data_IF_892230235606
#
_entry.id   IF_892230235606
#
_cell.length_a   1.000
_cell.length_b   1.000
_cell.length_c   1.000
_cell.angle_alpha   90.00
_cell.angle_beta   90.00
_cell.angle_gamma   90.00
#
_symmetry.space_group_name_H-M   'P 1'
#
loop_
_entity.id
_entity.type
_entity.pdbx_description
1 polymer ?
#
# COMPACT_ATOMS: atom_id res chain seq x y z
N UNK A 1 -11.04 7.57 8.33
CA UNK A 1 -12.24 7.12 7.64
C UNK A 1 -11.65 6.65 6.12
N UNK A 2 -10.32 6.75 5.99
CA UNK A 2 -9.53 5.60 5.19
C UNK A 2 -10.04 5.89 4.06
N UNK A 3 -9.61 5.30 2.76
CA UNK A 3 -9.54 5.31 1.21
C UNK A 3 -11.16 5.56 0.69
N UNK A 4 -11.90 5.25 1.83
CA UNK A 4 -13.68 5.65 0.98
C UNK A 4 -14.18 6.43 1.93
N UNK A 5 -13.11 7.52 2.74
CA UNK A 5 -13.87 8.70 3.46
C UNK A 5 -15.08 9.41 3.26
N UNK A 6 -15.87 9.20 4.49
CA UNK A 6 -17.45 10.01 4.50
C UNK A 6 -16.77 11.45 4.31
N UNK A 7 -15.95 12.23 5.41
CA UNK A 7 -15.67 13.07 5.53
C UNK A 7 -15.45 13.83 4.23
N UNK A 8 -14.29 12.99 3.55
CA UNK A 8 -14.08 13.49 1.98
C UNK A 8 -15.50 14.01 1.18
N UNK A 9 -16.30 12.94 1.16
CA UNK A 9 -17.30 12.89 0.58
C UNK A 9 -18.44 14.44 0.50
N UNK A 10 -18.86 14.93 2.27
CA UNK A 10 -19.35 15.52 2.84
C UNK A 10 -18.81 16.83 2.58
N UNK A 11 -17.58 17.14 2.44
CA UNK A 11 -17.21 18.67 1.98
C UNK A 11 -16.72 18.51 0.26
N UNK A 12 -17.60 17.68 -0.03
CA UNK A 12 -17.51 17.65 -1.71
C UNK A 12 -15.46 17.88 -1.92
N UNK A 13 -14.34 17.06 -1.50
CA UNK A 13 -13.17 17.47 -2.00
C UNK A 13 -13.11 16.16 -2.99
N UNK A 14 -13.19 17.11 -4.19
CA UNK A 14 -12.64 16.09 -5.58
C UNK A 14 -11.67 15.09 -5.32
N UNK A 15 -11.64 13.67 -5.96
CA UNK A 15 -10.64 12.58 -6.01
C UNK A 15 -10.51 12.21 -7.52
N UNK A 16 -8.87 12.63 -7.79
CA UNK A 16 -8.82 11.36 -8.74
C UNK A 16 -8.59 9.82 -8.43
N UNK A 17 -9.06 9.20 -9.58
CA UNK A 17 -8.75 7.55 -9.52
C UNK A 17 -7.75 7.37 -10.44
N UNK A 18 -6.79 6.45 -10.43
CA UNK A 18 -5.97 5.85 -11.33
C UNK A 18 -5.92 4.12 -11.03
N UNK A 19 -6.96 3.33 -11.72
CA UNK A 19 -6.83 1.66 -11.61
C UNK A 19 -5.37 1.19 -12.18
N UNK A 20 -4.74 0.49 -11.38
CA UNK A 20 -3.53 0.18 -11.65
C UNK A 20 -3.25 -1.71 -12.84
N UNK A 21 -4.86 -1.59 -12.82
CA UNK A 21 -5.35 -3.40 -13.81
C UNK A 21 -4.83 -4.40 -12.94
N UNK A 22 -4.29 -4.35 -11.74
CA UNK A 22 -3.85 -5.10 -10.78
C UNK A 22 -4.91 -5.50 -9.61
N UNK A 23 -4.69 -6.60 -9.01
CA UNK A 23 -4.86 -7.12 -7.36
C UNK A 23 -3.89 -7.36 -6.72
N UNK A 24 -4.06 -7.36 -4.87
CA UNK A 24 -3.08 -8.08 -4.27
C UNK A 24 -3.72 -9.18 -4.14
N UNK A 25 -2.90 -10.51 -3.84
CA UNK A 25 -3.23 -11.57 -3.08
C UNK A 25 -2.59 -10.76 -1.64
N UNK A 26 -3.33 -11.55 -0.57
CA UNK A 26 -3.55 -11.41 1.04
C UNK A 26 -3.60 -12.72 1.28
N UNK A 27 -2.79 -13.37 1.93
CA UNK A 27 -2.55 -14.31 2.81
C UNK A 27 -1.41 -14.76 3.98
N UNK A 28 -1.33 -15.49 4.95
CA UNK A 28 -0.74 -16.36 5.58
C UNK A 28 0.00 -17.17 5.16
N UNK A 29 1.14 -17.25 5.27
CA UNK A 29 2.08 -18.65 4.77
C UNK A 29 3.25 -18.55 6.48
N UNK A 30 3.06 -20.79 6.03
CA UNK A 30 4.19 -20.74 7.02
C UNK A 30 5.44 -21.12 6.02
N UNK A 31 6.57 -21.11 6.58
CA UNK A 31 7.92 -21.54 5.75
C UNK A 31 8.68 -23.01 6.48
N UNK A 32 9.23 -23.72 6.03
CA UNK A 32 10.30 -24.64 6.59
C UNK A 32 11.64 -23.51 7.08
N UNK A 33 11.60 -22.57 6.35
CA UNK A 33 13.17 -22.05 6.63
C UNK A 33 12.59 -20.55 7.74
N UNK A 34 13.46 -20.41 8.73
CA UNK A 34 13.35 -19.46 9.31
C UNK A 34 13.38 -18.04 8.31
N UNK A 35 12.63 -16.93 8.89
CA UNK A 35 12.76 -15.18 7.90
C UNK A 35 13.72 -14.46 8.76
N UNK A 36 14.38 -14.85 9.65
CA UNK A 36 15.45 -14.19 10.43
C UNK A 36 15.18 -12.66 10.36
N UNK A 37 13.78 -12.41 10.65
CA UNK A 37 13.04 -10.65 10.59
C UNK A 37 13.69 -10.01 9.43
N UNK A 38 13.52 -10.58 7.82
CA UNK A 38 14.28 -10.60 6.99
C UNK A 38 12.62 -10.63 5.81
N UNK A 39 12.01 -9.57 5.34
CA UNK A 39 11.54 -9.10 4.44
C UNK A 39 11.85 -9.56 2.88
N UNK A 40 10.94 -10.16 2.08
CA UNK A 40 11.83 -10.48 1.22
C UNK A 40 10.76 -10.24 -0.35
N UNK A 41 11.09 -9.89 -1.26
CA UNK A 41 10.26 -9.39 -2.26
C UNK A 41 11.25 -10.28 -3.44
N UNK A 42 9.63 -10.30 -4.57
CA UNK A 42 10.27 -10.59 -5.69
C UNK A 42 9.56 -9.39 -6.78
N UNK A 43 10.08 -9.00 -8.10
CA UNK A 43 9.48 -8.65 -9.06
C UNK A 43 9.28 -9.61 -10.47
N UNK A 44 8.50 -10.22 -10.69
CA UNK A 44 8.31 -11.52 -10.88
C UNK A 44 7.52 -10.40 -12.17
N UNK A 45 7.58 -11.23 -14.05
CA UNK A 45 6.51 -10.47 -14.98
C UNK A 45 5.03 -10.66 -14.94
N UNK A 46 4.41 -11.12 -14.14
CA UNK A 46 3.29 -10.91 -13.20
C UNK A 46 2.44 -9.71 -12.48
N UNK A 47 4.08 -9.29 -11.59
CA UNK A 47 4.07 -8.29 -10.82
C UNK A 47 4.87 -8.96 -9.48
N UNK A 48 5.01 -8.03 -8.70
CA UNK A 48 5.47 -8.17 -6.99
C UNK A 48 4.97 -9.21 -6.37
N UNK A 49 5.76 -10.51 -5.91
CA UNK A 49 5.32 -10.66 -4.67
C UNK A 49 6.42 -10.49 -3.30
N UNK A 50 5.69 -10.00 -2.21
CA UNK A 50 6.60 -9.72 -1.32
C UNK A 50 6.26 -10.87 0.40
N UNK A 51 7.37 -11.47 0.79
CA UNK A 51 6.77 -11.92 1.95
C UNK A 51 7.05 -11.12 3.41
N UNK A 52 6.24 -10.83 3.97
CA UNK A 52 6.57 -10.11 5.25
C UNK A 52 6.54 -10.80 6.83
N UNK A 53 7.88 -10.82 7.17
CA UNK A 53 7.88 -11.83 8.18
C UNK A 53 6.59 -11.29 10.05
N UNK A 54 6.59 -12.29 10.26
CA UNK A 54 5.59 -12.08 11.19
C UNK A 54 6.05 -12.36 13.02
N UNK A 55 5.68 -12.33 13.99
CA UNK A 55 6.00 -12.56 14.95
C UNK A 55 6.76 -14.34 15.36
N UNK A 56 6.09 -15.42 14.69
CA UNK A 56 6.36 -16.50 14.76
C UNK A 56 7.10 -16.43 13.69
N UNK A 57 8.58 -17.30 13.72
CA UNK A 57 10.08 -17.44 13.01
C UNK A 57 9.37 -17.68 11.37
N UNK A 58 9.06 -18.98 11.52
CA UNK A 58 8.47 -19.34 10.19
C UNK A 58 7.33 -18.74 9.53
N UNK A 59 6.88 -17.86 10.00
CA UNK A 59 5.48 -17.06 9.40
C UNK A 59 5.64 -16.17 8.70
N UNK A 60 4.72 -15.80 7.66
CA UNK A 60 4.59 -14.92 6.82
C UNK A 60 3.73 -14.05 6.35
N UNK A 61 3.11 -12.88 6.53
CA UNK A 61 2.20 -12.57 5.65
C UNK A 61 2.66 -11.76 4.17
N UNK A 62 1.59 -12.72 3.05
CA UNK A 62 2.43 -12.73 1.50
C UNK A 62 1.33 -11.14 1.39
N UNK A 63 1.82 -10.57 0.13
CA UNK A 63 1.41 -9.61 -0.66
C UNK A 63 1.72 -10.14 -2.25
N UNK A 64 0.79 -10.53 -2.71
CA UNK A 64 1.05 -11.23 -4.21
C UNK A 64 0.16 -10.46 -5.08
N UNK A 65 1.29 -9.03 -5.91
CA UNK A 65 0.30 -8.08 -6.90
C UNK A 65 0.50 -8.56 -7.87
N UNK A 66 -0.89 -9.08 -8.86
CA UNK A 66 -0.91 -9.92 -10.52
C UNK A 66 -2.34 -9.03 -11.09
N UNK A 67 -2.26 -9.54 -12.34
CA UNK A 67 -3.46 -9.08 -13.16
C UNK A 67 -4.47 -9.73 -12.74
N UNK A 68 -5.51 -8.88 -12.82
CA UNK A 68 -7.02 -9.59 -12.44
C UNK A 68 -7.48 -10.82 -12.97
N UNK A 69 -6.69 -11.75 -14.23
CA UNK A 69 -7.12 -13.27 -14.88
C UNK A 69 -6.22 -14.01 -13.85
N UNK A 70 -4.64 -13.70 -13.43
CA UNK A 70 -4.22 -14.55 -12.90
C UNK A 70 -4.24 -14.40 -11.22
N UNK A 71 -4.93 -13.30 -10.88
CA UNK A 71 -5.38 -13.63 -9.59
C UNK A 71 -6.48 -14.62 -9.46
N UNK A 72 -7.34 -14.53 -10.46
CA UNK A 72 -8.61 -15.20 -10.72
C UNK A 72 -7.99 -16.90 -9.98
N UNK A 73 -7.28 -17.30 -11.05
CA UNK A 73 -6.35 -18.18 -11.54
C UNK A 73 -5.42 -18.87 -9.80
N UNK A 74 -5.21 -17.94 -9.77
CA UNK A 74 -4.52 -18.65 -8.07
C UNK A 74 -5.11 -18.67 -6.85
N UNK A 75 -6.38 -17.83 -7.07
CA UNK A 75 -7.55 -17.88 -6.63
C UNK A 75 -8.22 -19.43 -6.00
N UNK A 76 -8.54 -19.55 -7.83
CA UNK A 76 -9.05 -21.13 -8.03
C UNK A 76 -8.02 -22.39 -7.69
N UNK A 77 -7.05 -22.40 -6.99
CA UNK A 77 -6.34 -23.42 -6.90
C UNK A 77 -6.49 -24.26 -5.39
N UNK A 78 -6.37 -25.06 -5.01
CA UNK A 78 -6.65 -25.87 -4.38
C UNK A 78 -5.02 -25.43 -3.48
N UNK A 79 -4.73 -25.90 -2.01
CA UNK A 79 -4.01 -25.23 -1.28
C UNK A 79 -2.76 -25.66 -1.46
N UNK A 80 -2.62 -26.90 -2.47
CA UNK A 80 -0.89 -27.70 -2.46
C UNK A 80 -0.40 -27.19 -3.75
N UNK A 81 -1.07 -26.84 -5.01
CA UNK A 81 -1.04 -25.51 -5.70
C UNK A 81 -0.93 -24.56 -6.00
N UNK A 82 -1.58 -24.03 -4.58
CA UNK A 82 -1.37 -22.34 -4.68
C UNK A 82 0.19 -22.28 -3.58
N UNK A 83 0.60 -23.15 -2.65
CA UNK A 83 1.71 -23.56 -2.01
C UNK A 83 2.87 -23.71 -3.10
N UNK A 84 2.55 -24.57 -4.37
CA UNK A 84 3.86 -24.78 -5.14
C UNK A 84 3.96 -23.58 -6.13
N UNK A 85 2.91 -22.79 -6.24
CA UNK A 85 2.66 -21.40 -7.50
C UNK A 85 3.71 -20.43 -6.30
N UNK A 86 3.71 -20.75 -5.19
CA UNK A 86 4.42 -19.75 -4.03
C UNK A 86 5.60 -19.79 -3.93
N UNK A 87 5.61 -21.27 -3.75
CA UNK A 87 7.53 -21.43 -4.07
C UNK A 87 8.20 -21.45 -5.01
N UNK A 88 7.83 -21.67 -6.06
CA UNK A 88 8.05 -21.66 -7.63
C UNK A 88 8.44 -19.90 -7.54
N UNK A 89 7.65 -18.99 -7.29
CA UNK A 89 7.45 -17.81 -7.56
C UNK A 89 9.04 -16.78 -6.68
N UNK A 90 9.09 -17.70 -5.56
CA UNK A 90 10.10 -17.39 -5.05
C UNK A 90 11.38 -18.49 -4.98
N UNK A 91 11.10 -19.00 -6.14
CA UNK A 91 12.55 -19.61 -6.06
C UNK A 91 13.03 -20.51 -5.36
N UNK A 92 12.20 -21.10 -4.55
CA UNK A 92 12.35 -21.67 -3.21
C UNK A 92 13.16 -20.98 -2.31
N UNK A 93 13.29 -20.00 -2.41
CA UNK A 93 14.18 -19.23 -0.97
C UNK A 93 13.90 -19.17 0.69
N UNK A 94 12.54 -19.78 0.72
CA UNK A 94 11.87 -20.29 1.87
C UNK A 94 11.80 -21.40 2.22
N UNK A 95 12.26 -22.61 1.47
CA UNK A 95 12.14 -23.85 1.72
C UNK A 95 10.37 -24.12 1.27
N UNK A 96 9.99 -25.03 2.16
CA UNK A 96 8.99 -25.93 1.61
C UNK A 96 7.46 -24.52 2.17
N UNK A 97 6.47 -24.16 1.64
CA UNK A 97 5.70 -23.12 2.03
C UNK A 97 4.01 -23.69 2.07
N UNK A 98 3.76 -23.27 3.11
CA UNK A 98 1.78 -23.57 3.60
C UNK A 98 1.25 -23.08 3.90
N UNK A 99 -0.04 -22.31 3.02
CA UNK A 99 -1.04 -21.69 3.02
C UNK A 99 -1.85 -22.02 4.33
N UNK A 100 -1.49 -20.39 5.39
CA UNK A 100 -2.28 -21.12 6.78
C UNK A 100 -3.60 -20.03 6.90
N UNK A 101 -4.15 -19.40 5.93
CA UNK A 101 -5.51 -18.71 6.09
C UNK A 101 -5.87 -18.47 4.97
N UNK A 102 -7.14 -17.93 4.58
CA UNK A 102 -8.01 -17.83 3.36
C UNK A 102 -7.06 -16.93 2.88
N UNK A 103 -7.05 -16.60 1.29
CA UNK A 103 -6.68 -16.28 0.29
C UNK A 103 -7.08 -15.13 -0.38
N UNK A 104 -7.48 -13.79 0.21
CA UNK A 104 -8.05 -12.49 -0.01
C UNK A 104 -7.06 -11.62 -0.74
N UNK A 105 -7.99 -10.95 -1.89
CA UNK A 105 -7.65 -10.44 -3.02
C UNK A 105 -8.66 -9.07 -2.98
N UNK A 106 -7.86 -8.27 -3.30
CA UNK A 106 -7.93 -6.44 -3.33
C UNK A 106 -7.53 -6.00 -4.81
N UNK A 107 -8.64 -4.67 -5.49
CA UNK A 107 -8.36 -3.91 -6.22
C UNK A 107 -7.13 -3.60 -5.90
N UNK A 108 -5.93 -3.25 -6.88
CA UNK A 108 -5.17 -1.99 -6.32
C UNK A 108 -5.67 -0.43 -7.30
N UNK A 109 -5.82 0.18 -6.22
CA UNK A 109 -6.23 1.55 -7.30
C UNK A 109 -5.68 2.37 -6.53
N UNK A 110 -4.73 3.54 -7.23
CA UNK A 110 -4.36 4.87 -6.94
C UNK A 110 -5.69 5.96 -6.32
N UNK A 111 -5.71 6.58 -5.56
CA UNK A 111 -6.52 7.42 -5.29
C UNK A 111 -5.80 8.70 -4.50
N UNK A 112 -6.59 9.81 -5.16
CA UNK A 112 -5.72 10.71 -4.93
C UNK A 112 -6.92 11.96 -4.95
N UNK A 113 -6.74 12.37 -3.46
CA UNK A 113 -8.07 13.90 -3.09
C UNK A 113 -7.13 15.48 -3.58
N UNK A 114 -8.07 16.57 -4.59
CA UNK A 114 -7.50 16.91 -5.00
C UNK A 114 -7.12 18.47 -4.49
N UNK A 115 -8.23 17.96 -3.32
CA UNK A 115 -8.17 19.28 -2.12
C UNK A 115 -8.03 18.33 -0.84
N UNK A 116 -7.06 18.64 -0.02
CA UNK A 116 -6.91 18.10 1.36
C UNK A 116 -7.45 19.20 2.55
N UNK A 117 -7.82 20.36 2.01
CA UNK A 117 -7.86 21.20 3.16
C UNK A 117 -9.08 21.74 3.25
N UNK A 118 -10.41 21.70 3.97
CA UNK A 118 -11.71 22.90 3.60
C UNK A 118 -11.65 23.09 4.75
N UNK A 119 -11.96 24.45 4.83
CA UNK A 119 -11.70 25.54 6.48
C UNK A 119 -10.91 25.00 7.22
N UNK A 120 -11.46 24.64 8.47
CA UNK A 120 -10.56 23.64 9.01
C UNK A 120 -10.76 21.67 9.61
N UNK A 121 -11.50 21.50 8.52
CA UNK A 121 -11.32 20.36 7.71
C UNK A 121 -9.73 19.65 7.36
N UNK A 122 -8.86 18.71 7.62
CA UNK A 122 -7.84 18.58 6.76
C UNK A 122 -7.94 16.78 6.73
N UNK A 123 -7.63 16.38 5.18
CA UNK A 123 -7.27 15.17 5.23
C UNK A 123 -6.13 14.69 5.35
N UNK A 124 -5.68 13.28 5.97
CA UNK A 124 -4.36 12.81 5.72
C UNK A 124 -4.22 11.25 5.32
N UNK A 125 -3.42 10.70 4.63
CA UNK A 125 -3.24 9.24 4.59
C UNK A 125 -4.22 8.92 3.94
N UNK A 126 -4.50 7.53 3.86
CA UNK A 126 -5.73 7.53 2.80
C UNK A 126 -7.03 7.83 2.50
N UNK A 127 -7.19 8.55 3.19
CA UNK A 127 -8.14 9.65 3.05
C UNK A 127 -8.02 10.63 2.14
N UNK A 128 -6.33 11.00 1.86
CA UNK A 128 -5.82 12.44 1.13
C UNK A 128 -5.23 11.30 -0.09
N UNK A 129 -4.76 10.31 0.22
CA UNK A 129 -3.51 9.68 -0.84
C UNK A 129 -3.74 8.04 -0.77
N UNK A 130 -4.66 7.02 -1.63
CA UNK A 130 -3.81 5.96 -1.50
C UNK A 130 -2.86 5.88 -2.93
N UNK A 131 -1.94 4.90 -2.41
CA UNK A 131 -0.63 4.55 -3.26
C UNK A 131 -0.41 2.60 -3.67
N UNK A 132 0.12 3.09 -4.41
CA UNK A 132 0.80 1.50 -4.71
C UNK A 132 1.22 1.16 -3.60
N UNK A 133 0.66 -0.01 -3.51
CA UNK A 133 1.70 -1.06 -1.85
C UNK A 133 2.97 -1.61 -2.09
N UNK A 134 3.33 -1.19 -3.71
CA UNK A 134 4.69 -2.38 -4.47
C UNK A 134 5.87 -1.48 -3.08
N UNK A 135 6.14 -0.85 -2.22
CA UNK A 135 7.21 -0.13 -1.30
C UNK A 135 6.61 -0.61 0.13
N UNK A 136 5.09 -0.74 0.50
CA UNK A 136 4.63 -0.25 1.82
C UNK A 136 4.88 0.83 2.62
N UNK A 137 4.49 1.63 1.42
CA UNK A 137 5.02 2.92 1.88
C UNK A 137 3.74 3.89 1.87
N UNK A 138 2.45 3.40 2.30
CA UNK A 138 0.68 3.85 2.23
C UNK A 138 0.87 4.74 3.63
N UNK A 139 1.07 3.38 4.72
CA UNK A 139 1.08 3.90 6.28
C UNK A 139 2.04 4.93 6.37
N UNK A 140 3.22 4.53 5.78
CA UNK A 140 4.55 5.89 6.10
C UNK A 140 4.05 7.27 5.85
N UNK A 141 3.56 7.25 4.97
CA UNK A 141 3.08 8.77 4.04
C UNK A 141 1.97 9.25 4.81
N UNK A 142 0.67 8.49 5.36
CA UNK A 142 0.12 8.50 6.55
C UNK A 142 0.72 9.20 7.30
N UNK A 143 1.32 8.34 8.08
CA UNK A 143 2.30 8.80 9.77
C UNK A 143 3.16 10.28 9.50
N UNK A 144 4.05 10.50 8.11
CA UNK A 144 4.55 11.71 8.02
C UNK A 144 3.23 13.11 7.71
N UNK A 145 2.48 12.98 7.19
CA UNK A 145 0.86 13.83 7.47
C UNK A 145 0.43 14.09 8.23
N UNK A 146 0.28 12.96 9.60
CA UNK A 146 -0.04 13.54 10.78
C UNK A 146 1.49 14.06 11.55
N UNK A 147 2.31 13.30 11.66
CA UNK A 147 3.38 14.34 12.13
C UNK A 147 3.77 15.70 11.58
N UNK A 148 3.65 15.85 10.91
CA UNK A 148 3.72 17.69 10.00
C UNK A 148 2.49 18.11 9.91
N UNK A 149 1.67 17.96 10.41
CA UNK A 149 0.35 18.48 10.89
C UNK A 149 0.14 19.07 12.47
N UNK A 150 1.36 17.77 13.56
CA UNK A 150 1.41 18.42 14.41
C UNK A 150 2.08 18.83 14.90
N UNK A 151 3.44 18.78 14.64
CA UNK A 151 4.55 19.91 14.31
C UNK A 151 4.19 21.54 13.54
N UNK A 152 3.51 21.92 12.65
CA UNK A 152 2.36 22.83 12.12
C UNK A 152 1.78 23.33 13.14
N UNK A 153 0.42 22.58 13.90
CA UNK A 153 -0.25 22.80 15.02
C UNK A 153 0.40 23.15 16.41
N UNK A 154 1.49 22.85 16.58
CA UNK A 154 2.78 22.84 18.18
C UNK A 154 3.16 24.47 17.83
N UNK A 155 3.55 24.99 16.70
CA UNK A 155 4.08 26.18 16.26
C UNK A 155 3.06 27.33 16.44
N UNK A 156 1.75 26.89 16.19
CA UNK A 156 0.75 28.25 16.16
C UNK A 156 0.90 28.57 17.60
N UNK A 157 0.48 30.07 17.94
CA UNK A 157 -0.18 30.10 18.93
C UNK A 157 -1.45 30.93 18.67
N UNK A 158 -2.33 29.60 19.23
CA UNK A 158 -3.92 30.21 19.43
C UNK A 158 -4.67 28.79 18.99
N UNK A 159 -6.05 28.50 19.10
CA UNK A 159 -6.54 27.48 19.34
C UNK A 159 -6.79 26.57 18.11
N UNK A 160 -6.18 26.91 16.78
CA UNK A 160 -6.37 26.14 15.72
C UNK A 160 -5.48 26.90 15.05
N UNK A 161 -4.93 25.81 13.94
CA UNK A 161 -4.24 26.11 12.73
C UNK A 161 -4.91 27.15 12.08
N UNK A 162 -3.75 28.54 11.65
CA UNK A 162 -4.32 29.35 10.92
C UNK A 162 -4.53 28.79 9.43
N UNK A 163 -5.23 29.83 8.75
CA UNK A 163 -5.06 28.95 7.19
C UNK A 163 -3.75 29.12 6.24
N UNK A 164 -2.96 29.83 7.16
CA UNK A 164 -1.77 29.60 6.64
C UNK A 164 -1.00 28.37 6.51
N UNK A 165 -0.59 27.80 7.89
CA UNK A 165 -0.39 26.70 8.11
C UNK A 165 -1.10 25.64 7.61
N UNK A 166 -2.46 25.87 7.45
CA UNK A 166 -3.10 24.94 6.62
C UNK A 166 -2.72 24.71 5.35
N UNK A 167 -2.49 25.90 4.41
CA UNK A 167 -2.16 26.14 2.90
C UNK A 167 -0.67 25.25 3.08
N UNK A 168 0.07 25.24 3.67
CA UNK A 168 1.20 25.04 3.58
C UNK A 168 1.19 23.76 3.73
N UNK A 169 1.06 23.08 4.94
CA UNK A 169 0.54 21.58 4.92
C UNK A 169 -0.28 20.92 3.89
N UNK A 170 -0.97 21.24 3.20
CA UNK A 170 -1.64 20.63 1.84
C UNK A 170 -0.82 21.14 0.64
N UNK A 171 0.32 21.88 0.83
CA UNK A 171 1.30 21.63 -0.40
C UNK A 171 2.38 21.10 0.20
N UNK A 172 3.14 20.98 1.34
CA UNK A 172 4.01 20.26 1.21
C UNK A 172 3.70 19.02 1.19
N UNK A 173 2.61 18.13 2.19
CA UNK A 173 2.46 16.47 1.84
C UNK A 173 1.70 16.46 0.69
N UNK A 174 0.99 17.07 -0.46
CA UNK A 174 0.86 17.09 -1.42
C UNK A 174 2.04 16.91 -2.65
N UNK A 175 3.08 17.59 -1.96
CA UNK A 175 4.80 17.51 -3.12
C UNK A 175 4.81 15.85 -2.54
N UNK A 176 5.17 15.61 -1.43
CA UNK A 176 5.90 14.55 -1.21
C UNK A 176 4.76 13.28 -1.25
N UNK A 177 3.76 13.12 -1.49
CA UNK A 177 2.82 12.38 -1.81
C UNK A 177 2.67 12.27 -3.71
N UNK A 178 3.01 13.01 -4.72
CA UNK A 178 2.75 13.50 -6.11
C UNK A 178 4.51 12.50 -6.08
N UNK A 179 5.44 12.99 -5.60
CA UNK A 179 6.84 12.51 -5.68
C UNK A 179 7.04 10.69 -5.54
N UNK A 180 6.52 10.61 -4.61
CA UNK A 180 6.25 8.92 -4.36
C UNK A 180 5.33 8.25 -5.17
N UNK A 181 4.48 8.66 -5.84
CA UNK A 181 3.37 8.63 -6.77
C UNK A 181 4.56 8.23 -8.09
N UNK A 182 4.91 8.85 -8.60
CA UNK A 182 5.84 9.03 -9.52
C UNK A 182 6.70 8.21 -9.65
N UNK A 183 7.88 7.84 -8.48
CA UNK A 183 8.65 7.16 -8.08
C UNK A 183 8.05 5.58 -8.09
N UNK A 184 6.73 5.51 -7.77
CA UNK A 184 6.30 3.83 -7.90
C UNK A 184 5.92 3.30 -8.78
N UNK A 185 5.67 4.62 -10.28
CA UNK A 185 4.99 4.94 -11.05
C UNK A 185 6.54 4.24 -12.14
N UNK A 186 7.34 4.91 -11.58
CA UNK A 186 9.20 4.71 -12.65
C UNK A 186 9.30 3.39 -12.60
N UNK A 187 9.32 3.47 -11.01
CA UNK A 187 9.67 1.85 -11.12
C UNK A 187 8.84 0.55 -11.52
N UNK A 188 7.83 0.62 -11.65
CA UNK A 188 6.80 -0.13 -12.03
C UNK A 188 6.73 -0.23 -13.63
N UNK A 189 7.02 0.99 -14.36
CA UNK A 189 7.41 1.20 -15.95
C UNK A 189 9.08 0.24 -15.67
N UNK A 190 9.78 -0.08 -15.22
CA UNK A 190 11.06 -0.12 -15.35
C UNK A 190 11.03 -1.56 -15.22
N UNK A 191 10.35 -2.00 -13.94
CA UNK A 191 10.02 -3.94 -14.07
C UNK A 191 9.15 -4.47 -15.13
N UNK A 192 8.19 -3.94 -15.50
CA UNK A 192 7.36 -3.86 -16.83
C UNK A 192 8.07 -4.31 -17.97
N UNK A 193 9.31 -3.70 -18.32
CA UNK A 193 9.82 -4.02 -19.47
C UNK A 193 10.98 -4.92 -19.38
N UNK A 194 11.01 -5.79 -18.29
CA UNK A 194 12.61 -6.69 -18.15
C UNK A 194 12.04 -8.37 -18.13
#
# INVERSE_FOLDING_TARGET
>A
DGANSAIRKQFNMPITFKDYDHHAIVATVKTSDEHNNTARQVFLPTGPLAFLPLPDKHTHSIVWSTSPEHCETLLALDDSNFNKAVMAALDGQCGLCEVQSERMAFPLKMRYAQQWVSGKVVLMGDAAHTIHPLAGLGMNLGLKDAAYLIELLSNEQGEFASARALRDYERTRKLDAQKHIAMMQGLKELFAGA
#
